data_IF_137128499278
#
_entry.id   IF_137128499278
#
_cell.length_a   1.000
_cell.length_b   1.000
_cell.length_c   1.000
_cell.angle_alpha   90.00
_cell.angle_beta   90.00
_cell.angle_gamma   90.00
#
_symmetry.space_group_name_H-M   'P 1'
#
loop_
_entity.id
_entity.type
_entity.pdbx_description
1 polymer ?
#
# COMPACT_ATOMS: atom_id res chain seq x y z
N UNK A 1 -37.70 16.84 -20.56
CA UNK A 1 -36.54 16.10 -20.98
C UNK A 1 -35.42 16.43 -19.77
N UNK A 2 -35.79 17.06 -18.48
CA UNK A 2 -34.46 16.78 -17.46
C UNK A 2 -34.48 15.41 -16.41
N UNK A 3 -35.22 14.38 -16.66
CA UNK A 3 -35.42 13.51 -15.93
C UNK A 3 -34.38 12.05 -16.01
N UNK A 4 -34.32 12.24 -17.05
CA UNK A 4 -33.33 11.43 -18.35
C UNK A 4 -31.71 12.02 -17.79
N UNK A 5 -31.22 12.79 -17.65
CA UNK A 5 -30.23 13.23 -17.15
C UNK A 5 -29.80 12.68 -15.60
N UNK A 6 -30.79 12.37 -14.64
CA UNK A 6 -30.09 11.80 -13.35
C UNK A 6 -30.07 10.65 -13.58
N UNK A 7 -30.69 10.06 -14.47
CA UNK A 7 -30.23 7.99 -14.58
C UNK A 7 -28.81 7.95 -14.89
N UNK A 8 -28.19 8.36 -15.75
CA UNK A 8 -26.79 8.54 -16.41
C UNK A 8 -25.91 8.79 -15.15
N UNK A 9 -26.20 9.30 -14.16
CA UNK A 9 -25.35 9.52 -12.45
C UNK A 9 -24.97 7.98 -11.92
N UNK A 10 -26.18 7.64 -11.99
CA UNK A 10 -26.64 6.62 -11.11
C UNK A 10 -25.69 4.82 -11.58
N UNK A 11 -26.00 4.87 -12.61
CA UNK A 11 -25.36 3.76 -13.19
C UNK A 11 -23.56 3.77 -13.97
N UNK A 12 -23.21 4.89 -13.79
CA UNK A 12 -21.98 5.18 -13.79
C UNK A 12 -21.32 4.55 -12.40
N UNK A 13 -21.57 4.73 -10.98
CA UNK A 13 -21.30 4.60 -9.76
C UNK A 13 -21.42 3.36 -9.50
N UNK A 14 -22.04 2.35 -10.04
CA UNK A 14 -22.64 0.82 -10.03
C UNK A 14 -21.25 0.51 -10.86
N UNK A 15 -20.99 0.32 -12.03
CA UNK A 15 -19.88 0.05 -13.04
C UNK A 15 -18.82 0.57 -12.18
N UNK A 16 -18.52 1.45 -11.75
CA UNK A 16 -17.13 2.19 -11.06
C UNK A 16 -16.65 1.24 -9.87
N UNK A 17 -18.09 0.74 -9.24
CA UNK A 17 -17.85 -0.17 -7.95
C UNK A 17 -17.36 -1.46 -8.70
N UNK A 18 -18.30 -1.99 -9.49
CA UNK A 18 -17.99 -3.50 -10.40
C UNK A 18 -16.19 -3.67 -10.47
N UNK A 19 -15.99 -2.77 -11.08
CA UNK A 19 -14.58 -2.36 -11.45
C UNK A 19 -13.42 -2.19 -10.64
N UNK A 20 -13.89 -1.45 -9.62
CA UNK A 20 -12.88 -1.40 -8.48
C UNK A 20 -12.74 -2.67 -7.91
N UNK A 21 -13.59 -3.48 -7.27
CA UNK A 21 -13.45 -4.56 -6.61
C UNK A 21 -13.18 -5.74 -7.39
N UNK A 22 -13.54 -6.07 -8.73
CA UNK A 22 -12.67 -7.28 -9.51
C UNK A 22 -11.24 -6.16 -9.70
N UNK A 23 -10.77 -5.14 -10.10
CA UNK A 23 -9.53 -4.84 -9.67
C UNK A 23 -8.49 -5.45 -8.50
N UNK A 24 -9.34 -5.11 -7.67
CA UNK A 24 -8.78 -5.21 -5.90
C UNK A 24 -9.01 -6.90 -5.89
N UNK A 25 -9.38 -7.49 -6.09
CA UNK A 25 -9.86 -9.04 -6.03
C UNK A 25 -8.30 -9.47 -6.64
N UNK A 26 -8.30 -9.39 -7.95
CA UNK A 26 -7.44 -9.46 -8.89
C UNK A 26 -6.04 -9.68 -8.32
N UNK A 27 -5.63 -8.29 -7.38
CA UNK A 27 -4.54 -7.97 -7.17
C UNK A 27 -4.32 -8.52 -5.56
N UNK A 28 -5.35 -8.53 -4.63
CA UNK A 28 -5.25 -8.88 -3.79
C UNK A 28 -4.99 -10.57 -3.63
N UNK A 29 -5.44 -11.37 -4.53
CA UNK A 29 -5.37 -12.73 -4.94
C UNK A 29 -3.48 -12.97 -5.31
N UNK A 30 -2.38 -12.43 -5.91
CA UNK A 30 -1.54 -12.03 -6.02
C UNK A 30 -0.54 -12.22 -5.07
N UNK A 31 -1.35 -10.99 -3.69
CA UNK A 31 -0.24 -10.97 -2.50
C UNK A 31 0.47 -11.97 -1.87
N UNK A 32 -0.18 -13.25 -1.76
CA UNK A 32 0.37 -14.68 -0.64
C UNK A 32 1.10 -15.01 -1.87
N UNK A 33 1.24 -15.14 -2.98
CA UNK A 33 1.85 -15.55 -4.12
C UNK A 33 3.44 -14.76 -4.26
N UNK A 34 3.45 -13.38 -3.33
CA UNK A 34 4.53 -12.51 -4.09
C UNK A 34 5.63 -13.13 -3.31
N UNK A 35 6.89 -13.32 -3.87
CA UNK A 35 7.94 -14.04 -2.99
C UNK A 35 9.16 -13.13 -3.41
N UNK A 36 9.44 -12.20 -4.66
CA UNK A 36 10.69 -11.66 -5.17
C UNK A 36 10.44 -9.98 -5.25
N UNK A 37 11.46 -9.12 -4.80
CA UNK A 37 11.23 -8.04 -4.56
C UNK A 37 10.19 -7.41 -5.79
N UNK A 38 10.14 -8.09 -7.54
CA UNK A 38 9.81 -7.48 -8.45
C UNK A 38 8.43 -7.24 -8.14
N UNK A 39 7.75 -8.53 -7.87
CA UNK A 39 6.78 -8.52 -7.71
C UNK A 39 5.72 -8.11 -6.67
N UNK A 40 6.64 -7.66 -5.46
CA UNK A 40 6.32 -6.90 -4.70
C UNK A 40 6.17 -5.34 -4.88
N UNK A 41 6.94 -4.89 -6.03
CA UNK A 41 6.99 -3.78 -6.85
C UNK A 41 6.14 -3.51 -7.63
N UNK A 42 5.69 -4.39 -8.60
CA UNK A 42 4.83 -4.49 -9.59
C UNK A 42 3.11 -4.54 -8.32
N UNK A 43 3.02 -5.26 -7.15
CA UNK A 43 2.13 -5.06 -6.97
C UNK A 43 1.31 -3.39 -6.09
N UNK A 44 2.33 -2.76 -5.58
CA UNK A 44 2.76 -1.65 -4.70
C UNK A 44 2.36 -0.68 -6.06
N UNK A 45 2.80 -1.05 -7.18
CA UNK A 45 2.21 0.36 -8.62
C UNK A 45 0.91 -0.16 -8.55
N UNK A 46 0.46 -1.12 -8.78
CA UNK A 46 -0.72 -1.71 -9.20
C UNK A 46 -1.56 -1.32 -8.37
N UNK A 47 -1.91 -1.59 -7.19
CA UNK A 47 -2.31 -0.95 -5.68
C UNK A 47 -2.35 0.65 -5.94
N UNK A 48 -1.03 1.59 -5.96
CA UNK A 48 -1.09 3.16 -5.41
C UNK A 48 -2.26 3.19 -7.15
N UNK A 49 -1.66 2.72 -8.53
CA UNK A 49 -2.78 2.98 -9.54
C UNK A 49 -4.40 2.98 -9.43
N UNK A 50 -4.81 2.03 -8.55
CA UNK A 50 -5.86 1.52 -8.17
C UNK A 50 -6.31 2.79 -6.96
N UNK A 51 -5.93 3.31 -6.54
CA UNK A 51 -6.05 3.97 -5.22
C UNK A 51 -6.59 5.47 -6.07
N UNK A 52 -5.35 6.06 -7.15
CA UNK A 52 -5.45 7.61 -7.46
C UNK A 52 -6.78 7.25 -8.08
N UNK A 53 -7.10 6.37 -9.09
CA UNK A 53 -8.31 5.53 -10.13
C UNK A 53 -9.59 6.16 -9.06
N UNK A 54 -9.77 5.47 -7.73
CA UNK A 54 -10.87 5.28 -6.43
C UNK A 54 -10.30 6.43 -5.63
N UNK A 55 -10.28 7.59 -5.97
CA UNK A 55 -10.14 8.76 -4.62
C UNK A 55 -10.36 8.38 -3.08
N UNK A 56 -11.38 7.66 -3.16
CA UNK A 56 -12.00 8.09 -1.94
C UNK A 56 -12.12 6.48 -1.45
N UNK A 57 -11.03 5.54 -1.59
CA UNK A 57 -10.82 4.23 -0.80
C UNK A 57 -9.39 4.16 -0.71
N UNK A 58 -9.07 3.68 0.77
CA UNK A 58 -8.33 3.78 1.61
C UNK A 58 -7.70 2.39 1.03
N UNK A 59 -8.29 1.28 0.99
CA UNK A 59 -7.77 -0.05 1.41
C UNK A 59 -6.69 0.12 0.06
N UNK A 60 -6.36 0.32 -1.50
CA UNK A 60 -5.60 0.37 -2.23
C UNK A 60 -4.41 1.01 -1.71
N UNK A 61 -4.48 1.73 -0.91
CA UNK A 61 -2.69 2.87 -0.70
C UNK A 61 -2.41 1.88 0.51
N UNK A 62 -3.06 0.97 1.74
CA UNK A 62 -2.81 0.17 2.69
C UNK A 62 -1.92 -0.88 1.44
N UNK A 63 -2.50 -1.57 0.77
CA UNK A 63 -2.11 -2.67 0.13
C UNK A 63 -1.00 -2.05 -0.59
N UNK A 64 -0.70 -0.96 -1.36
CA UNK A 64 0.71 -0.59 -1.65
C UNK A 64 1.61 -0.25 -0.58
N UNK A 65 0.87 0.28 0.57
CA UNK A 65 2.25 0.47 1.62
C UNK A 65 2.49 -0.82 2.10
N UNK A 66 1.66 -1.94 2.52
CA UNK A 66 2.26 -3.08 2.76
C UNK A 66 3.10 -3.67 1.73
N UNK A 67 3.34 -3.68 0.41
CA UNK A 67 3.61 -4.14 -0.51
C UNK A 67 5.32 -3.34 -0.43
N UNK A 68 5.12 -2.62 -0.51
CA UNK A 68 6.76 -1.65 -0.14
C UNK A 68 7.44 -2.10 0.85
N UNK A 69 7.00 -2.03 2.16
CA UNK A 69 7.24 -2.70 3.57
C UNK A 69 7.37 -4.48 3.12
N UNK A 70 6.94 -4.98 2.25
CA UNK A 70 7.26 -6.58 2.37
C UNK A 70 8.88 -6.80 1.09
N UNK A 71 8.58 -5.93 0.13
CA UNK A 71 9.88 -5.67 -0.55
C UNK A 71 10.81 -5.32 0.13
N UNK A 72 10.85 -4.18 0.76
CA UNK A 72 12.39 -3.78 2.16
C UNK A 72 12.44 -4.92 3.12
N UNK A 73 11.43 -5.64 3.62
CA UNK A 73 11.72 -6.62 4.58
C UNK A 73 12.42 -7.62 3.87
N UNK A 74 12.14 -8.28 2.20
CA UNK A 74 12.63 -8.91 1.33
C UNK A 74 14.56 -8.58 1.20
N UNK A 75 14.14 -7.53 0.69
CA UNK A 75 15.80 -6.65 0.78
C UNK A 75 16.78 -7.03 2.11
N UNK A 76 16.10 -6.32 3.18
CA UNK A 76 16.69 -6.75 4.66
C UNK A 76 17.58 -8.29 4.88
N UNK A 77 16.18 -9.24 4.46
CA UNK A 77 16.58 -10.80 5.02
C UNK A 77 17.89 -11.48 4.76
N UNK A 78 18.70 -11.04 5.51
CA UNK A 78 19.82 -12.29 6.11
C UNK A 78 20.88 -11.22 6.24
N UNK A 79 20.52 -9.80 6.26
CA UNK A 79 21.34 -9.08 6.18
C UNK A 79 21.51 -8.01 7.92
N UNK A 80 22.09 -7.87 8.70
CA UNK A 80 22.42 -7.66 10.09
C UNK A 80 22.95 -5.89 9.94
N UNK A 81 22.19 -5.07 9.49
CA UNK A 81 22.40 -3.45 9.50
C UNK A 81 23.22 -2.72 7.66
N UNK A 82 23.45 -2.07 7.85
CA UNK A 82 24.46 -1.53 7.17
C UNK A 82 23.30 -1.50 4.93
N UNK A 83 22.17 -1.39 5.41
CA UNK A 83 21.24 -1.87 4.26
C UNK A 83 19.96 -0.36 4.27
N UNK A 84 20.58 0.64 5.21
CA UNK A 84 19.16 1.99 5.07
C UNK A 84 19.14 2.60 3.61
N UNK A 85 20.25 2.43 2.79
CA UNK A 85 20.15 3.13 1.65
C UNK A 85 19.64 2.31 0.87
N UNK A 86 19.27 1.13 0.99
CA UNK A 86 18.22 0.35 -0.24
C UNK A 86 16.93 0.39 0.40
N UNK A 87 16.62 0.44 2.17
CA UNK A 87 15.15 -0.09 2.35
C UNK A 87 14.64 0.90 3.10
N UNK A 88 15.53 2.08 3.20
CA UNK A 88 14.64 3.24 3.25
C UNK A 88 13.58 4.25 2.94
N UNK A 89 14.34 4.20 1.21
CA UNK A 89 13.32 4.35 0.43
C UNK A 89 11.88 3.96 0.32
N UNK A 90 12.54 2.71 0.31
CA UNK A 90 10.92 1.94 0.65
C UNK A 90 9.45 2.02 1.98
N UNK A 91 10.22 2.07 3.21
CA UNK A 91 9.76 2.56 4.46
C UNK A 91 9.05 4.18 4.11
N UNK A 92 10.10 5.25 3.35
CA UNK A 92 9.41 6.34 3.19
C UNK A 92 8.22 6.32 2.00
N UNK A 93 7.95 5.78 1.15
CA UNK A 93 7.13 5.47 -0.05
C UNK A 93 6.43 4.69 0.73
N UNK A 94 6.50 3.52 2.03
CA UNK A 94 5.45 2.73 2.11
C UNK A 94 4.73 4.14 3.55
N UNK A 95 5.45 4.85 4.51
CA UNK A 95 4.62 5.64 4.91
C UNK A 95 4.20 6.60 4.05
N UNK A 96 4.11 7.46 2.89
CA UNK A 96 3.58 8.58 2.06
C UNK A 96 2.30 7.86 1.57
N UNK A 97 2.36 6.43 1.15
CA UNK A 97 0.81 5.72 0.86
C UNK A 97 0.15 4.95 2.05
N UNK A 98 0.80 5.07 3.31
CA UNK A 98 0.02 4.49 4.36
C UNK A 98 -0.75 6.16 4.88
N UNK A 99 0.10 7.37 4.88
CA UNK A 99 -0.27 8.81 4.76
C UNK A 99 -2.03 9.00 4.19
N UNK A 100 -1.84 8.64 2.97
CA UNK A 100 -2.85 8.87 1.87
C UNK A 100 -4.20 8.22 2.21
N UNK A 101 -3.65 6.50 2.48
CA UNK A 101 -4.66 5.55 3.30
C UNK A 101 -5.44 6.27 4.96
N UNK A 102 -4.38 6.48 5.77
CA UNK A 102 -5.01 7.25 6.99
C UNK A 102 -5.73 8.03 6.64
N UNK A 103 -6.05 9.00 5.74
CA UNK A 103 -7.09 10.23 5.22
C UNK A 103 -8.05 10.05 4.72
N UNK A 104 -8.01 8.76 4.03
CA UNK A 104 -9.42 8.43 3.39
C UNK A 104 -10.27 7.38 4.19
N UNK A 105 -9.92 7.09 6.11
CA UNK A 105 -10.42 6.09 6.80
C UNK A 105 -10.26 6.68 8.48
N UNK A 106 -10.93 6.27 9.22
CA UNK A 106 -10.83 6.35 10.65
C UNK A 106 -9.65 5.42 10.78
N UNK A 107 -8.78 6.05 12.08
CA UNK A 107 -7.66 5.05 12.37
C UNK A 107 -8.35 3.64 13.02
N UNK A 108 -7.43 2.41 12.20
CA UNK A 108 -7.66 0.88 12.69
C UNK A 108 -6.47 0.45 13.00
N UNK A 109 -6.80 -1.20 13.24
CA UNK A 109 -5.95 -1.97 13.47
C UNK A 109 -4.50 -2.18 12.40
N UNK A 110 -5.27 -2.22 11.10
CA UNK A 110 -4.47 -2.28 10.44
C UNK A 110 -3.36 -1.14 9.64
N UNK A 111 -4.13 -0.15 10.10
CA UNK A 111 -3.14 1.02 9.57
C UNK A 111 -2.02 1.01 10.77
N UNK A 112 -2.28 0.72 11.86
CA UNK A 112 -1.51 0.92 13.12
C UNK A 112 -0.32 -0.44 12.90
N UNK A 113 -0.25 -1.62 12.11
CA UNK A 113 0.03 -2.87 11.93
C UNK A 113 1.09 -2.09 11.04
N UNK A 114 0.58 -1.52 9.98
CA UNK A 114 1.59 -1.19 9.17
C UNK A 114 2.63 -0.13 9.54
N UNK A 115 2.24 0.70 10.33
CA UNK A 115 3.39 2.21 10.96
C UNK A 115 3.98 1.13 11.63
N UNK A 116 3.76 -0.02 12.39
CA UNK A 116 4.76 -0.66 13.08
C UNK A 116 5.99 -1.54 12.12
N UNK A 117 5.38 -2.04 11.14
CA UNK A 117 6.38 -2.63 10.48
C UNK A 117 7.39 -1.97 9.80
N UNK A 118 6.31 -0.29 8.92
CA UNK A 118 7.32 0.30 8.60
C UNK A 118 8.78 0.83 9.81
N UNK A 119 8.28 0.99 11.08
CA UNK A 119 9.22 1.39 12.29
C UNK A 119 10.26 0.03 12.27
N UNK A 120 9.72 -1.07 12.33
CA UNK A 120 10.54 -2.28 12.28
C UNK A 120 11.66 -2.28 11.22
N UNK A 121 10.99 -2.19 10.02
CA UNK A 121 11.78 -1.53 9.00
C UNK A 121 13.50 -1.13 9.03
N UNK A 122 13.32 0.12 9.33
CA UNK A 122 13.87 1.23 9.63
C UNK A 122 14.39 0.61 10.38
N UNK A 123 14.23 0.61 11.61
CA UNK A 123 15.14 -0.88 12.84
C UNK A 123 16.26 -1.16 12.51
N UNK A 124 15.78 -2.33 11.52
CA UNK A 124 16.30 -3.24 11.04
C UNK A 124 17.33 -2.71 10.15
N UNK A 125 17.12 -1.81 8.88
CA UNK A 125 18.11 -1.18 8.36
C UNK A 125 19.52 -0.57 9.43
N UNK A 126 19.50 0.12 10.23
CA UNK A 126 20.19 0.29 11.07
C UNK A 126 20.16 0.35 12.74
N UNK A 127 20.09 -0.62 12.90
CA UNK A 127 20.45 -1.06 14.56
C UNK A 127 21.03 -0.28 15.52
N UNK A 128 22.36 -0.31 15.13
CA UNK A 128 23.51 0.55 15.81
C UNK A 128 22.58 1.83 16.33
N UNK A 129 22.51 2.83 15.56
CA UNK A 129 22.20 3.96 15.66
C UNK A 129 21.06 4.69 16.01
N UNK A 130 19.67 3.55 15.69
CA UNK A 130 18.58 3.62 15.69
C UNK A 130 18.13 3.19 17.01
N UNK A 131 18.58 2.28 18.04
CA UNK A 131 17.97 1.83 19.06
C UNK A 131 18.31 2.44 20.05
N UNK A 132 19.25 3.90 20.42
CA UNK A 132 19.21 4.93 20.99
C UNK A 132 18.49 6.02 21.02
N UNK A 133 17.14 6.28 19.91
CA UNK A 133 16.34 7.36 20.09
C UNK A 133 14.94 6.35 20.24
#
# INVERSE_FOLDING_TARGET
MLLFLFISFYFSGIAQSEKYMKAMEDKVSQVEQAKTVEKWLELSNSFERIGEAEKEQWLPFYYAALSRVMMGTLMANGQQGGIADKTDPEADKAELLLTKASALTKENSEIWCIKKMIATLRMMADPMTRFQT
#
